data_IF_300898473104
#
_entry.id   IF_300898473104
#
_cell.length_a   1.000
_cell.length_b   1.000
_cell.length_c   1.000
_cell.angle_alpha   90.00
_cell.angle_beta   90.00
_cell.angle_gamma   90.00
#
_symmetry.space_group_name_H-M   'P 1'
#
loop_
_entity.id
_entity.type
_entity.pdbx_description
1 polymer ?
#
# COMPACT_ATOMS: atom_id res chain seq x y z
N UNK A 1 -18.79 -18.78 26.53
CA UNK A 1 -19.05 -19.21 25.15
C UNK A 1 -17.80 -18.83 24.23
N UNK A 2 -17.30 -19.80 23.97
CA UNK A 2 -15.76 -20.45 23.15
C UNK A 2 -16.15 -19.78 21.58
N UNK A 3 -17.18 -18.89 21.36
CA UNK A 3 -17.02 -18.49 19.58
C UNK A 3 -15.89 -17.56 19.21
N UNK A 4 -15.85 -16.52 20.22
CA UNK A 4 -14.32 -15.44 19.75
C UNK A 4 -13.25 -16.09 19.71
N UNK A 5 -13.05 -17.11 20.28
CA UNK A 5 -11.78 -18.25 20.00
C UNK A 5 -12.07 -18.31 18.65
N UNK A 6 -12.97 -19.28 18.63
CA UNK A 6 -12.94 -20.19 17.60
C UNK A 6 -12.82 -19.21 16.20
N UNK A 7 -13.66 -18.30 16.08
CA UNK A 7 -13.70 -17.52 14.98
C UNK A 7 -12.35 -16.68 14.45
N UNK A 8 -11.78 -16.40 15.99
CA UNK A 8 -10.55 -15.60 15.81
C UNK A 8 -9.53 -16.79 15.42
N UNK A 9 -9.23 -17.76 15.85
CA UNK A 9 -8.45 -19.20 15.09
C UNK A 9 -8.63 -18.89 13.62
N UNK A 10 -9.96 -19.68 13.20
CA UNK A 10 -10.42 -20.16 11.74
C UNK A 10 -10.13 -18.77 10.95
N UNK A 11 -10.51 -17.91 11.63
CA UNK A 11 -9.90 -16.58 10.26
C UNK A 11 -9.02 -16.45 10.24
N UNK A 12 -8.03 -16.39 10.88
CA UNK A 12 -6.65 -15.68 10.91
C UNK A 12 -6.44 -17.11 9.82
N UNK A 13 -6.58 -18.07 9.70
CA UNK A 13 -6.42 -19.44 8.82
C UNK A 13 -6.57 -18.92 7.46
N UNK A 14 -7.84 -18.40 7.31
CA UNK A 14 -8.42 -18.01 6.02
C UNK A 14 -7.44 -16.76 5.56
N UNK A 15 -7.55 -15.95 6.12
CA UNK A 15 -7.03 -14.63 5.73
C UNK A 15 -5.16 -14.81 5.49
N UNK A 16 -4.43 -16.17 6.07
CA UNK A 16 -3.40 -16.66 5.64
C UNK A 16 -3.28 -17.26 4.41
N UNK A 17 -4.58 -17.84 4.60
CA UNK A 17 -4.81 -18.52 2.99
C UNK A 17 -5.09 -17.76 2.09
N UNK A 18 -5.61 -16.42 2.04
CA UNK A 18 -5.77 -15.65 0.93
C UNK A 18 -4.54 -14.85 0.76
N UNK A 19 -3.43 -14.32 1.57
CA UNK A 19 -2.30 -13.79 1.37
C UNK A 19 -1.35 -14.87 0.82
N UNK A 20 -1.34 -15.76 0.97
CA UNK A 20 -0.26 -17.06 0.24
C UNK A 20 -0.86 -17.19 -0.85
N UNK A 21 -2.17 -17.52 -1.31
CA UNK A 21 -2.64 -17.92 -2.43
C UNK A 21 -3.07 -16.85 -3.70
N UNK A 22 -3.40 -16.21 -3.37
CA UNK A 22 -3.61 -14.84 -3.95
C UNK A 22 -2.53 -13.81 -4.38
N UNK A 23 -1.73 -13.65 -3.23
CA UNK A 23 -0.26 -12.67 -3.31
C UNK A 23 1.21 -13.14 -3.25
N UNK A 24 0.85 -14.43 -3.16
CA UNK A 24 2.54 -15.65 -3.10
C UNK A 24 3.18 -14.93 -1.59
N UNK A 25 2.07 -14.39 -0.58
CA UNK A 25 2.86 -14.15 0.39
C UNK A 25 2.76 -14.73 1.82
N UNK A 26 3.76 -15.12 2.20
CA UNK A 26 3.96 -16.43 3.47
C UNK A 26 3.64 -15.37 4.85
N UNK A 27 2.21 -15.15 5.31
CA UNK A 27 1.93 -14.46 6.52
C UNK A 27 2.44 -13.21 6.25
N UNK A 28 2.68 -12.51 7.65
CA UNK A 28 2.27 -10.61 7.38
C UNK A 28 3.93 -10.50 7.82
N UNK A 29 4.89 -11.33 7.65
CA UNK A 29 6.39 -10.53 7.32
C UNK A 29 6.56 -11.59 5.98
N UNK A 30 6.15 -12.23 5.24
CA UNK A 30 6.16 -12.93 4.02
C UNK A 30 7.02 -14.10 4.30
N UNK A 31 7.72 -14.33 5.72
CA UNK A 31 8.70 -15.44 6.04
C UNK A 31 7.78 -16.59 7.01
N UNK A 32 6.87 -16.25 7.18
CA UNK A 32 5.53 -17.54 7.57
C UNK A 32 5.75 -17.56 9.36
N UNK A 33 6.09 -15.89 9.73
CA UNK A 33 5.66 -16.01 11.22
C UNK A 33 4.42 -16.07 11.65
N UNK A 34 4.09 -16.54 13.01
CA UNK A 34 3.00 -17.28 13.78
C UNK A 34 2.10 -16.04 13.84
N UNK A 35 0.92 -16.78 13.40
CA UNK A 35 0.17 -15.66 13.67
C UNK A 35 -0.57 -15.75 15.27
N UNK A 36 -0.95 -14.81 15.94
CA UNK A 36 -1.43 -14.61 17.42
C UNK A 36 -2.06 -14.22 17.89
N UNK A 37 -3.47 -14.83 18.29
CA UNK A 37 -4.46 -13.95 18.42
C UNK A 37 -4.95 -14.04 19.78
N UNK A 38 -5.16 -12.91 20.53
CA UNK A 38 -5.97 -12.96 22.24
C UNK A 38 -7.31 -12.50 21.97
N UNK A 39 -8.42 -13.14 21.83
CA UNK A 39 -9.72 -12.92 22.61
C UNK A 39 -10.28 -12.94 23.82
N UNK A 40 -11.50 -12.20 24.00
CA UNK A 40 -11.60 -11.78 25.64
C UNK A 40 -11.10 -10.63 26.39
N UNK A 41 -10.68 -10.37 25.24
CA UNK A 41 -9.23 -8.86 25.96
C UNK A 41 -10.39 -7.95 26.56
N UNK A 42 -9.98 -7.76 27.84
CA UNK A 42 -10.73 -6.36 28.36
C UNK A 42 -12.44 -6.83 29.08
N UNK A 43 -13.09 -6.06 29.10
CA UNK A 43 -14.44 -6.08 29.47
C UNK A 43 -14.97 -5.10 28.80
N UNK A 44 -16.43 -5.79 28.11
CA UNK A 44 -16.88 -4.48 27.24
C UNK A 44 -16.28 -4.15 26.04
N UNK A 45 -15.21 -4.42 25.66
CA UNK A 45 -14.06 -3.52 25.29
C UNK A 45 -14.60 -3.73 23.48
N UNK A 46 -15.36 -2.32 23.81
CA UNK A 46 -15.56 -1.77 21.91
C UNK A 46 -14.11 -2.00 21.18
N UNK A 47 -13.13 -2.80 20.91
CA UNK A 47 -12.37 -2.28 19.94
C UNK A 47 -11.55 -3.56 19.59
N UNK A 48 -10.98 -3.57 18.57
CA UNK A 48 -9.87 -5.00 18.09
C UNK A 48 -8.35 -4.29 17.68
N UNK A 49 -7.55 -4.69 17.29
CA UNK A 49 -6.51 -3.98 17.24
C UNK A 49 -4.80 -4.78 16.78
N UNK A 50 -4.86 -4.73 15.93
CA UNK A 50 -2.88 -4.97 15.96
C UNK A 50 -2.19 -4.35 16.94
N UNK A 51 -0.78 -5.22 17.69
CA UNK A 51 -0.42 -4.27 18.92
C UNK A 51 1.32 -3.95 18.45
N UNK A 52 1.49 -4.64 16.85
CA UNK A 52 2.86 -4.57 16.75
C UNK A 52 3.33 -6.74 16.61
N UNK A 53 2.83 -7.10 17.29
CA UNK A 53 3.38 -9.03 17.66
C UNK A 53 1.79 -9.78 17.60
N UNK A 54 0.46 -9.03 17.73
CA UNK A 54 -0.97 -10.33 18.17
C UNK A 54 -1.66 -9.29 17.27
N UNK A 55 -2.58 -9.85 16.85
CA UNK A 55 -4.40 -9.67 16.89
C UNK A 55 -4.78 -9.68 18.15
N UNK A 56 -5.67 -8.66 18.90
CA UNK A 56 -6.54 -8.68 20.40
C UNK A 56 -7.84 -7.96 19.95
N UNK A 57 -8.62 -9.26 20.47
CA UNK A 57 -10.17 -8.75 20.36
C UNK A 57 -11.23 -8.84 21.26
N UNK A 58 -11.94 -7.79 21.52
CA UNK A 58 -12.66 -7.44 22.72
C UNK A 58 -14.16 -8.03 22.75
N UNK A 59 -14.83 -8.09 23.35
CA UNK A 59 -15.56 -9.03 23.29
C UNK A 59 -17.03 -7.97 22.59
N UNK A 60 -17.05 -6.76 22.68
CA UNK A 60 -17.89 -5.60 22.40
C UNK A 60 -18.67 -5.76 23.87
N UNK A 61 -19.42 -4.47 24.01
CA UNK A 61 -20.65 -4.82 25.06
C UNK A 61 -21.73 -5.09 24.90
N UNK A 62 -21.87 -5.81 23.43
CA UNK A 62 -23.19 -6.56 23.37
C UNK A 62 -24.46 -5.66 23.08
N UNK A 63 -24.23 -4.37 22.66
CA UNK A 63 -24.98 -3.31 22.03
C UNK A 63 -24.54 -2.98 20.62
N UNK A 64 -23.44 -2.18 21.54
CA UNK A 64 -22.21 -1.44 19.95
C UNK A 64 -21.79 -2.39 18.95
N UNK A 65 -21.64 -3.30 20.11
CA UNK A 65 -20.64 -4.68 18.98
C UNK A 65 -21.19 -5.96 20.12
N UNK A 66 -20.94 -6.91 18.98
CA UNK A 66 -19.99 -8.26 19.76
C UNK A 66 -19.49 -8.34 19.77
N UNK A 67 -18.55 -10.02 19.63
CA UNK A 67 -17.36 -10.42 19.86
C UNK A 67 -16.76 -10.15 18.02
N UNK A 68 -15.82 -8.90 18.32
CA UNK A 68 -15.13 -8.71 17.05
C UNK A 68 -14.51 -9.01 16.19
N UNK A 69 -13.71 -10.83 16.57
CA UNK A 69 -13.29 -11.86 15.91
C UNK A 69 -14.00 -12.45 15.09
N UNK A 70 -15.85 -12.29 15.57
CA UNK A 70 -16.70 -12.72 15.18
C UNK A 70 -17.19 -12.26 13.48
N UNK A 71 -16.15 -11.37 12.89
CA UNK A 71 -15.77 -10.94 11.48
C UNK A 71 -15.22 -10.94 10.73
N UNK A 72 -15.07 -11.65 9.53
CA UNK A 72 -13.79 -12.00 8.81
C UNK A 72 -13.08 -11.27 8.32
N UNK A 73 -14.00 -9.87 8.00
CA UNK A 73 -13.18 -8.66 7.46
C UNK A 73 -12.69 -7.78 8.49
N UNK A 74 -13.20 -8.03 9.51
CA UNK A 74 -12.36 -7.23 10.55
C UNK A 74 -10.98 -8.34 11.22
N UNK A 75 -10.92 -9.31 11.16
CA UNK A 75 -9.76 -10.20 11.65
C UNK A 75 -9.23 -9.94 10.07
N UNK A 76 -9.52 -9.85 8.83
CA UNK A 76 -8.34 -9.48 7.75
C UNK A 76 -8.24 -8.23 8.10
N UNK A 77 -8.60 -6.90 8.56
CA UNK A 77 -8.05 -6.02 8.99
C UNK A 77 -7.01 -5.82 9.65
N UNK A 78 -7.05 -6.49 11.23
CA UNK A 78 -6.26 -6.34 11.79
C UNK A 78 -5.03 -7.23 11.13
N UNK A 79 -4.87 -8.50 10.38
CA UNK A 79 -3.96 -8.54 10.25
C UNK A 79 -3.00 -7.68 9.24
N UNK A 80 -4.14 -7.24 8.28
CA UNK A 80 -3.04 -6.23 7.03
C UNK A 80 -2.61 -5.07 8.22
N UNK A 81 -2.81 -4.56 9.30
CA UNK A 81 -2.00 -3.70 9.78
C UNK A 81 -0.61 -4.65 9.90
N UNK A 82 -0.50 -5.74 9.91
CA UNK A 82 0.54 -6.13 10.15
C UNK A 82 1.65 -6.42 9.36
N UNK A 83 0.56 -6.66 7.81
CA UNK A 83 1.35 -6.71 6.56
C UNK A 83 1.68 -5.01 6.36
N UNK A 84 1.20 -3.91 6.09
CA UNK A 84 1.63 -2.75 6.45
C UNK A 84 2.79 -2.35 7.27
N UNK A 85 2.58 -2.50 8.30
CA UNK A 85 3.80 -2.48 9.07
C UNK A 85 5.53 -3.36 8.31
N UNK A 86 5.12 -4.25 7.98
CA UNK A 86 6.56 -5.11 7.39
C UNK A 86 6.64 -4.88 6.23
N UNK A 87 6.16 -3.66 5.52
CA UNK A 87 5.87 -3.28 4.07
C UNK A 87 6.26 -1.59 3.89
N UNK A 88 4.98 -0.91 3.75
CA UNK A 88 5.13 0.46 3.20
C UNK A 88 5.42 1.05 4.94
N UNK A 89 5.21 0.69 6.17
CA UNK A 89 5.39 0.91 7.25
C UNK A 89 4.33 2.30 7.39
N UNK A 90 3.32 2.36 6.88
CA UNK A 90 2.36 3.80 6.99
C UNK A 90 2.50 4.33 8.30
N UNK A 91 2.82 5.63 8.61
CA UNK A 91 2.89 6.04 9.84
C UNK A 91 1.34 6.45 9.82
N UNK A 92 1.16 5.98 11.33
CA UNK A 92 -0.28 6.20 12.05
C UNK A 92 -0.78 7.31 12.11
N UNK A 93 -1.22 8.70 11.63
CA UNK A 93 -1.04 9.63 11.45
C UNK A 93 -1.65 10.36 10.18
N UNK A 94 -2.29 11.56 10.11
CA UNK A 94 -2.73 12.17 9.14
C UNK A 94 -2.70 11.03 7.88
N UNK A 95 -2.56 11.54 6.52
CA UNK A 95 -3.47 10.84 5.17
C UNK A 95 -2.41 9.60 4.97
N UNK A 96 -1.32 9.45 5.92
CA UNK A 96 -0.22 8.11 5.77
C UNK A 96 -1.18 7.21 6.70
N UNK A 97 -1.89 7.34 8.01
CA UNK A 97 -2.73 6.57 8.65
C UNK A 97 -4.10 6.08 8.10
N UNK A 98 -4.53 7.44 7.46
CA UNK A 98 -5.86 7.30 6.51
C UNK A 98 -5.27 6.17 5.30
N UNK A 99 -4.55 5.79 5.22
CA UNK A 99 -4.52 5.08 4.09
C UNK A 99 -4.13 3.57 4.43
N UNK A 100 -2.94 3.70 5.95
CA UNK A 100 -3.36 2.65 6.68
C UNK A 100 -4.62 1.72 6.83
N UNK A 101 -4.74 2.50 7.69
CA UNK A 101 -6.41 2.32 7.57
C UNK A 101 -7.45 1.51 6.13
N UNK A 102 -7.27 2.24 5.23
CA UNK A 102 -8.03 2.18 4.15
C UNK A 102 -7.39 0.76 3.53
N UNK A 103 -6.10 0.51 3.55
CA UNK A 103 -5.70 -0.63 3.25
C UNK A 103 -5.83 -1.98 3.85
N UNK A 104 -6.16 -1.67 5.21
CA UNK A 104 -6.62 -2.58 6.49
C UNK A 104 -8.13 -3.17 5.46
N UNK A 105 -9.30 -2.06 5.39
CA UNK A 105 -10.31 -1.94 4.89
C UNK A 105 -10.71 -2.51 3.41
N UNK A 106 -9.55 -2.54 2.38
CA UNK A 106 -9.30 -2.89 1.54
C UNK A 106 -9.21 -4.85 1.15
N UNK A 107 -8.12 -4.97 1.87
CA UNK A 107 -8.05 -6.48 1.99
C UNK A 107 -9.08 -6.97 2.71
N UNK A 108 -9.48 -6.38 4.01
CA UNK A 108 -11.03 -7.16 4.55
C UNK A 108 -11.51 -7.11 3.69
N UNK A 109 -12.35 -6.54 2.58
CA UNK A 109 -13.53 -6.27 1.77
C UNK A 109 -12.84 -7.60 0.79
N UNK A 110 -11.61 -7.34 0.11
CA UNK A 110 -11.02 -8.66 -0.50
C UNK A 110 -10.91 -10.57 0.05
N UNK A 111 -10.85 -10.47 1.73
CA UNK A 111 -11.20 -11.43 1.62
C UNK A 111 -12.23 -12.12 2.17
N UNK A 112 -13.25 -11.17 2.43
CA UNK A 112 -14.79 -10.94 2.53
C UNK A 112 -15.18 -10.36 1.42
N UNK A 113 -15.76 -10.97 0.61
CA UNK A 113 -16.11 -10.69 -0.76
C UNK A 113 -17.32 -10.00 -0.94
N UNK A 114 -18.17 -10.72 0.17
CA UNK A 114 -19.36 -10.55 0.04
C UNK A 114 -20.61 -9.17 -0.22
N UNK A 115 -20.04 -7.99 0.25
CA UNK A 115 -20.06 -6.73 -0.34
C UNK A 115 -19.19 -5.97 -0.31
N UNK A 116 -19.77 -4.36 0.52
CA UNK A 116 -18.26 -3.36 0.20
C UNK A 116 -18.24 -3.08 1.94
N UNK A 117 -18.98 -3.42 3.10
CA UNK A 117 -19.21 -2.55 4.03
C UNK A 117 -17.84 -3.43 5.14
N UNK A 118 -17.87 -2.76 6.22
CA UNK A 118 -16.86 -3.29 7.03
C UNK A 118 -17.80 -3.71 8.59
N UNK A 119 -17.71 -4.75 9.48
CA UNK A 119 -17.74 -5.16 10.62
C UNK A 119 -18.94 -5.29 11.12
N UNK A 120 -19.76 -4.85 9.40
CA UNK A 120 -21.66 -5.27 9.50
C UNK A 120 -21.72 -6.67 10.34
N UNK A 121 -21.39 -7.77 10.55
CA UNK A 121 -21.59 -8.94 11.50
C UNK A 121 -20.98 -8.56 12.82
N UNK A 122 -20.72 -7.76 13.06
CA UNK A 122 -20.23 -7.47 14.87
C UNK A 122 -20.82 -6.16 15.29
N UNK A 123 -21.00 -5.24 14.31
CA UNK A 123 -21.82 -4.24 14.53
C UNK A 123 -23.31 -3.96 14.81
N UNK A 124 -23.70 -3.84 16.10
CA UNK A 124 -25.12 -3.04 15.96
C UNK A 124 -25.78 -3.99 15.82
N UNK A 125 -25.75 -5.49 16.55
CA UNK A 125 -26.34 -6.92 16.62
C UNK A 125 -27.71 -6.64 16.52
N UNK A 126 -28.89 -5.55 16.69
CA UNK A 126 -30.35 -5.00 17.21
C UNK A 126 -30.19 -4.33 15.65
N UNK A 127 -29.59 -4.16 14.77
CA UNK A 127 -30.12 -3.21 13.56
C UNK A 127 -29.52 -4.20 12.37
N UNK A 128 -30.56 -4.15 11.22
CA UNK A 128 -30.15 -4.78 10.46
C UNK A 128 -29.53 -4.39 9.24
N UNK A 129 -28.42 -4.87 8.52
CA UNK A 129 -28.05 -4.00 7.46
C UNK A 129 -27.37 -2.66 7.91
N UNK A 130 -26.56 -2.34 8.86
CA UNK A 130 -25.69 -1.36 9.01
C UNK A 130 -24.51 -1.78 8.79
N UNK A 131 -23.44 -1.01 8.99
CA UNK A 131 -21.62 -1.55 8.97
C UNK A 131 -21.19 -0.18 10.16
N UNK A 132 -19.93 -0.51 10.34
CA UNK A 132 -18.91 0.25 10.84
C UNK A 132 -18.68 1.33 10.02
N UNK A 133 -18.44 0.77 8.81
CA UNK A 133 -18.05 1.67 7.54
C UNK A 133 -18.10 1.21 6.50
N UNK A 134 -18.87 1.78 5.34
CA UNK A 134 -19.18 1.36 3.83
C UNK A 134 -18.53 1.94 3.04
N UNK A 135 -17.68 1.13 2.08
CA UNK A 135 -16.30 1.60 0.89
C UNK A 135 -16.98 1.86 -0.36
N UNK A 136 -18.51 1.08 -0.57
CA UNK A 136 -19.17 1.72 -1.59
C UNK A 136 -19.81 2.97 -1.49
N UNK A 137 -20.36 3.53 -0.28
CA UNK A 137 -21.33 4.89 0.19
C UNK A 137 -20.37 5.03 1.56
N UNK A 138 -18.80 5.59 1.96
CA UNK A 138 -18.54 6.02 3.02
C UNK A 138 -19.72 7.67 4.03
N UNK A 139 -20.34 8.22 2.93
CA UNK A 139 -20.77 9.45 3.35
C UNK A 139 -22.31 8.28 4.93
N UNK A 140 -22.45 7.69 4.24
CA UNK A 140 -23.63 6.41 4.73
C UNK A 140 -25.34 7.72 4.65
N UNK A 141 -24.44 8.65 3.84
CA UNK A 141 -26.02 9.82 4.30
C UNK A 141 -25.68 10.39 5.59
N UNK A 142 -25.02 10.44 6.12
CA UNK A 142 -25.00 10.94 7.96
C UNK A 142 -23.93 11.58 7.65
N UNK A 143 -22.87 11.81 6.84
CA UNK A 143 -21.63 12.63 7.70
C UNK A 143 -21.52 13.90 6.91
N UNK A 144 -20.91 15.12 8.29
CA UNK A 144 -21.13 16.42 8.47
C UNK A 144 -19.73 16.48 8.69
N UNK A 145 -18.65 17.14 7.60
CA UNK A 145 -17.97 17.52 8.18
C UNK A 145 -17.56 18.86 9.34
N UNK A 146 -18.45 19.34 9.64
CA UNK A 146 -18.64 20.42 10.68
C UNK A 146 -18.35 19.62 11.87
N UNK A 147 -19.15 17.94 12.00
CA UNK A 147 -19.31 17.13 12.90
C UNK A 147 -18.57 15.36 12.80
N UNK A 148 -17.22 15.52 12.02
CA UNK A 148 -16.77 14.37 11.40
C UNK A 148 -16.76 12.88 12.19
N UNK A 149 -16.87 13.26 13.89
CA UNK A 149 -17.41 11.98 14.73
C UNK A 149 -18.48 11.52 14.63
N UNK A 150 -19.64 12.14 14.03
CA UNK A 150 -21.04 12.18 14.12
C UNK A 150 -21.54 10.99 13.37
N UNK A 151 -20.45 10.17 12.37
CA UNK A 151 -20.90 8.58 11.88
C UNK A 151 -20.49 9.18 10.66
N UNK A 152 -20.83 8.00 9.91
CA UNK A 152 -20.01 8.52 8.25
C UNK A 152 -18.68 8.71 8.24
N UNK A 153 -18.25 8.80 7.25
CA UNK A 153 -16.68 9.47 6.36
C UNK A 153 -16.95 10.06 5.04
N UNK A 154 -15.94 11.10 4.82
CA UNK A 154 -15.66 11.54 3.69
C UNK A 154 -15.78 10.34 2.53
N UNK A 155 -16.02 11.20 1.27
CA UNK A 155 -16.59 10.04 0.20
C UNK A 155 -15.22 10.82 -1.11
N UNK A 156 -14.91 11.91 -0.77
CA UNK A 156 -14.10 13.12 -1.76
C UNK A 156 -13.60 13.88 -0.74
N UNK A 157 -12.41 14.62 -1.59
CA UNK A 157 -11.36 15.32 -1.11
C UNK A 157 -12.25 16.73 -0.54
N UNK A 158 -12.56 17.44 -0.75
CA UNK A 158 -13.67 18.51 -0.81
C UNK A 158 -14.22 18.23 1.03
N UNK A 159 -14.51 17.50 1.16
CA UNK A 159 -15.12 16.89 2.22
C UNK A 159 -13.91 16.63 3.38
N UNK A 160 -12.65 16.32 3.08
CA UNK A 160 -11.49 16.21 4.01
C UNK A 160 -11.99 16.95 5.18
N UNK A 161 -11.66 16.16 6.47
CA UNK A 161 -11.67 16.24 8.02
C UNK A 161 -10.21 16.76 8.75
N UNK A 162 -9.68 18.11 8.70
CA UNK A 162 -8.78 18.53 9.18
C UNK A 162 -9.26 18.97 10.45
N UNK A 163 -8.31 17.15 10.73
CA UNK A 163 -8.20 17.39 12.40
C UNK A 163 -7.08 17.57 13.45
N UNK A 164 -7.00 17.95 14.34
CA UNK A 164 -5.69 17.77 15.02
C UNK A 164 -5.17 16.50 15.31
N UNK A 165 -3.49 16.30 14.99
CA UNK A 165 -2.62 15.06 14.78
C UNK A 165 -2.35 14.77 16.36
N UNK A 166 -3.03 14.31 17.11
CA UNK A 166 -3.22 14.04 18.42
C UNK A 166 -4.40 13.23 18.32
N UNK A 167 -4.47 11.96 19.87
CA UNK A 167 -5.33 10.94 20.20
C UNK A 167 -6.66 11.46 19.85
N UNK A 168 -7.28 12.46 20.64
CA UNK A 168 -8.22 12.78 20.54
C UNK A 168 -9.27 13.19 19.17
N UNK A 169 -7.96 13.82 18.17
CA UNK A 169 -8.31 14.12 16.98
C UNK A 169 -8.20 12.86 15.70
N UNK A 170 -8.05 11.43 16.15
CA UNK A 170 -8.07 10.50 15.61
C UNK A 170 -6.41 10.28 14.96
N UNK A 171 -5.61 11.13 15.83
CA UNK A 171 -4.21 11.42 14.84
C UNK A 171 -4.34 11.96 13.66
N UNK A 172 -5.25 12.84 13.41
CA UNK A 172 -5.30 13.43 12.52
C UNK A 172 -6.28 12.63 11.25
N UNK A 173 -7.68 12.60 11.60
CA UNK A 173 -8.77 11.68 11.63
C UNK A 173 -8.23 10.18 10.05
N UNK A 174 -7.58 9.64 10.85
CA UNK A 174 -6.80 8.16 10.19
C UNK A 174 -8.22 7.28 10.13
N UNK A 175 -9.35 7.01 11.08
CA UNK A 175 -10.60 6.13 10.60
C UNK A 175 -11.53 7.07 9.94
N UNK A 176 -11.84 8.35 9.99
CA UNK A 176 -12.20 9.68 9.75
C UNK A 176 -11.98 9.39 7.83
N UNK A 177 -10.84 10.29 7.16
CA UNK A 177 -10.55 10.24 6.32
C UNK A 177 -10.09 8.95 4.97
N UNK A 178 -9.86 7.58 6.00
CA UNK A 178 -10.34 6.66 5.10
C UNK A 178 -11.10 6.37 4.09
N UNK A 179 -12.45 7.22 4.34
CA UNK A 179 -13.66 6.52 3.21
C UNK A 179 -13.50 7.16 2.11
N UNK A 180 -12.42 8.39 1.94
CA UNK A 180 -11.82 8.93 0.39
C UNK A 180 -10.65 7.86 -0.27
N UNK A 181 -10.19 7.03 0.53
CA UNK A 181 -9.38 5.89 -0.80
C UNK A 181 -10.26 4.89 -0.36
N UNK A 182 -11.04 4.06 0.07
CA UNK A 182 -11.52 3.53 0.48
C UNK A 182 -13.14 3.90 -0.67
N UNK A 183 -13.41 4.50 -1.00
CA UNK A 183 -14.62 4.89 -1.91
C UNK A 183 -13.75 5.22 -3.49
N UNK A 184 -12.49 5.72 -3.24
CA UNK A 184 -11.39 5.16 -4.51
C UNK A 184 -11.12 3.71 -5.47
N UNK A 185 -10.78 2.80 -3.92
CA UNK A 185 -10.88 1.25 -3.65
C UNK A 185 -12.22 0.79 -4.37
N UNK A 186 -13.28 0.99 -3.95
CA UNK A 186 -14.43 0.74 -4.24
C UNK A 186 -14.27 0.76 -6.29
N UNK A 187 -14.39 2.07 -6.39
CA UNK A 187 -14.08 2.72 -8.15
C UNK A 187 -13.60 2.14 -8.71
N UNK A 188 -12.27 1.70 -8.21
CA UNK A 188 -11.02 1.21 -8.77
C UNK A 188 -11.68 -0.29 -8.92
N UNK A 189 -12.09 -1.51 -7.90
CA UNK A 189 -12.42 -2.70 -8.03
C UNK A 189 -13.60 -2.71 -9.07
N UNK A 190 -14.69 -1.81 -9.23
CA UNK A 190 -15.63 -1.68 -9.75
C UNK A 190 -15.99 -1.67 -11.54
N UNK A 191 -14.47 -0.78 -11.65
CA UNK A 191 -14.51 -0.74 -13.15
C UNK A 191 -13.24 -1.55 -13.47
N UNK A 192 -12.47 -2.24 -13.00
CA UNK A 192 -11.58 -3.05 -13.38
C UNK A 192 -11.43 -4.71 -13.21
N UNK A 193 -12.84 -4.60 -12.24
CA UNK A 193 -12.99 -5.99 -11.61
C UNK A 193 -12.06 -6.01 -10.02
N UNK A 194 -12.57 -6.87 -9.20
CA UNK A 194 -12.41 -6.86 -7.79
C UNK A 194 -10.38 -7.75 -7.43
N UNK A 195 -10.48 -8.75 -8.22
CA UNK A 195 -9.11 -9.61 -9.32
C UNK A 195 -8.05 -8.49 -9.65
N UNK A 196 -8.23 -7.93 -10.49
CA UNK A 196 -6.75 -7.10 -11.00
C UNK A 196 -6.49 -5.93 -10.02
N UNK A 197 -7.89 -5.13 -9.01
CA UNK A 197 -8.10 -4.28 -8.31
C UNK A 197 -7.12 -4.95 -6.90
N UNK A 198 -6.98 -6.16 -6.12
CA UNK A 198 -6.41 -6.44 -5.42
C UNK A 198 -5.34 -6.69 -5.52
N UNK A 199 -4.70 -7.13 -6.64
CA UNK A 199 -3.59 -7.32 -7.16
C UNK A 199 -2.39 -5.38 -7.50
N UNK A 200 -3.33 -4.71 -8.13
CA UNK A 200 -2.65 -3.39 -8.03
C UNK A 200 -2.28 -2.90 -6.69
N UNK A 201 -3.22 -2.92 -5.85
CA UNK A 201 -3.50 -2.39 -4.70
C UNK A 201 -2.06 -2.96 -3.46
N UNK A 202 -2.13 -4.85 -3.79
CA UNK A 202 -1.00 -5.15 -3.25
C UNK A 202 0.01 -4.69 -3.39
N UNK A 203 0.52 -4.71 -4.86
CA UNK A 203 2.02 -3.96 -5.65
C UNK A 203 1.90 -2.78 -4.78
N UNK A 204 0.79 -1.97 -4.92
CA UNK A 204 1.13 -0.88 -4.56
C UNK A 204 1.40 -0.61 -3.37
N UNK A 205 1.02 -1.34 -2.17
CA UNK A 205 1.06 -1.17 -0.57
C UNK A 205 2.77 -2.07 -0.37
N UNK A 206 3.14 -2.40 -1.27
CA UNK A 206 4.45 -3.61 -0.97
C UNK A 206 5.54 -3.16 -1.73
N UNK A 207 5.05 -2.35 -2.87
CA UNK A 207 6.56 -2.06 -3.44
C UNK A 207 7.02 -0.56 -3.84
N UNK A 208 5.61 0.36 -3.36
CA UNK A 208 6.02 1.99 -4.05
C UNK A 208 5.49 2.91 -2.81
N UNK A 209 4.44 2.34 -1.84
CA UNK A 209 3.96 3.23 -0.79
C UNK A 209 5.34 3.27 0.51
N UNK A 210 5.36 4.57 1.01
CA UNK A 210 6.22 4.56 1.80
C UNK A 210 5.85 5.09 3.19
N UNK A 211 6.40 5.24 4.32
CA UNK A 211 6.17 5.60 5.80
C UNK A 211 5.19 7.15 5.60
N UNK A 212 5.58 8.15 4.68
CA UNK A 212 4.96 9.03 4.85
C UNK A 212 4.34 9.43 3.84
N UNK A 213 3.33 8.31 3.11
CA UNK A 213 2.89 8.58 1.50
C UNK A 213 1.70 8.88 1.88
N UNK A 214 1.18 10.10 1.10
CA UNK A 214 -0.28 10.46 0.89
C UNK A 214 -0.90 10.29 -0.02
N UNK A 215 -2.29 10.95 -0.02
CA UNK A 215 -3.39 10.36 -1.08
C UNK A 215 -3.27 10.37 -2.57
N UNK A 216 -1.95 11.51 -3.27
CA UNK A 216 -1.52 11.41 -4.28
C UNK A 216 -0.67 10.49 -4.42
N UNK A 217 -0.06 10.13 -3.78
CA UNK A 217 1.23 8.92 -3.34
C UNK A 217 0.25 7.99 -3.95
N UNK A 218 -0.62 7.57 -3.10
CA UNK A 218 -1.71 6.15 -3.05
C UNK A 218 -2.14 6.20 -4.45
N UNK A 219 -2.34 6.93 -5.05
CA UNK A 219 -2.81 6.92 -6.49
C UNK A 219 -1.75 6.67 -7.55
N UNK A 220 -0.68 7.63 -7.61
CA UNK A 220 0.37 6.59 -8.64
C UNK A 220 1.22 5.84 -7.77
N UNK A 221 1.39 5.12 -7.03
CA UNK A 221 1.51 3.83 -6.83
C UNK A 221 0.85 3.19 -7.27
N UNK A 222 -0.89 3.07 -7.39
CA UNK A 222 -1.88 2.04 -7.85
C UNK A 222 -1.34 2.36 -9.42
N UNK A 223 -1.03 3.06 -9.71
CA UNK A 223 -1.04 3.55 -11.42
C UNK A 223 0.29 2.69 -11.85
N UNK A 224 1.23 3.24 -10.75
CA UNK A 224 2.96 2.63 -11.37
C UNK A 224 2.16 1.00 -10.97
N UNK A 225 1.75 0.71 -9.97
CA UNK A 225 1.25 -0.94 -9.66
C UNK A 225 0.62 -1.72 -11.26
N UNK A 226 -0.05 -0.64 -11.94
CA UNK A 226 -1.20 -0.71 -12.99
C UNK A 226 0.36 -1.38 -13.88
N UNK A 227 0.80 -0.11 -14.23
CA UNK A 227 1.91 -0.30 -15.57
C UNK A 227 2.80 -0.92 -15.34
N UNK A 228 3.13 -1.73 -14.16
CA UNK A 228 3.97 -2.65 -14.16
C UNK A 228 3.21 -4.03 -14.52
N UNK A 229 2.09 -4.06 -14.13
CA UNK A 229 1.20 -5.25 -13.81
C UNK A 229 0.57 -5.89 -15.45
N UNK A 230 0.54 -4.74 -16.17
CA UNK A 230 -0.21 -4.61 -17.71
C UNK A 230 0.00 -3.38 -18.85
N UNK A 231 0.92 -2.51 -18.37
CA UNK A 231 1.37 -1.32 -19.03
C UNK A 231 0.15 -0.03 -19.22
N UNK A 232 0.74 1.20 -19.23
CA UNK A 232 0.18 2.22 -19.46
C UNK A 232 -0.98 2.76 -20.67
N UNK A 233 -0.80 1.42 -21.34
CA UNK A 233 -1.86 1.79 -23.07
C UNK A 233 -3.37 0.48 -22.14
N UNK A 234 -2.99 -0.08 -21.11
CA UNK A 234 -4.03 -1.00 -20.63
C UNK A 234 -5.18 0.08 -19.98
N UNK A 235 -6.56 -0.07 -20.52
CA UNK A 235 -7.62 0.72 -20.24
C UNK A 235 -7.69 0.81 -18.51
N UNK A 236 -7.52 -0.71 -18.00
CA UNK A 236 -7.28 -0.62 -16.48
C UNK A 236 -6.62 0.78 -16.20
N UNK A 237 -5.75 1.15 -17.01
CA UNK A 237 -4.72 2.69 -16.06
C UNK A 237 -5.63 3.91 -16.73
N UNK A 238 -6.03 4.21 -17.28
CA UNK A 238 -7.14 5.28 -17.33
C UNK A 238 -8.19 4.94 -16.64
N UNK A 239 -9.19 4.04 -16.18
CA UNK A 239 -10.02 3.52 -15.43
C UNK A 239 -9.76 4.00 -14.21
N UNK A 240 -8.30 3.28 -13.87
CA UNK A 240 -7.49 4.11 -12.30
C UNK A 240 -7.67 5.40 -12.16
N UNK A 241 -6.96 6.04 -13.10
CA UNK A 241 -6.84 7.46 -13.17
C UNK A 241 -8.93 8.47 -13.17
N UNK A 242 -9.49 7.83 -13.35
CA UNK A 242 -10.55 8.20 -13.25
C UNK A 242 -11.53 7.65 -12.15
N UNK A 243 -11.32 6.59 -11.47
CA UNK A 243 -11.53 6.12 -10.53
C UNK A 243 -11.09 7.11 -9.05
N UNK A 244 -9.80 7.53 -9.10
CA UNK A 244 -9.42 8.62 -8.09
C UNK A 244 -9.25 9.95 -8.57
N UNK A 245 -9.76 9.92 -9.67
CA UNK A 245 -10.22 11.89 -9.64
C UNK A 245 -11.71 11.49 -9.54
N UNK A 246 -12.94 10.94 -9.69
CA UNK A 246 -14.08 10.99 -8.95
C UNK A 246 -14.29 11.18 -7.48
N UNK A 247 -13.07 11.18 -6.74
CA UNK A 247 -12.60 11.46 -5.11
C UNK A 247 -12.30 12.33 -5.11
N UNK A 248 -11.78 13.35 -5.75
CA UNK A 248 -10.94 14.54 -6.06
C UNK A 248 -9.25 14.07 -5.69
N UNK A 249 -8.56 13.01 -6.52
CA UNK A 249 -7.47 12.86 -6.09
C UNK A 249 -7.22 12.79 -7.83
N UNK A 250 -5.88 13.67 -8.15
CA UNK A 250 -5.52 13.55 -9.04
C UNK A 250 -6.90 14.37 -10.24
N UNK A 251 -6.35 14.00 -11.58
CA UNK A 251 -7.34 14.39 -12.57
C UNK A 251 -7.57 12.99 -13.41
N UNK A 252 -8.38 12.69 -14.16
CA UNK A 252 -8.85 12.17 -15.21
C UNK A 252 -8.16 12.00 -16.22
N UNK A 253 -8.30 10.53 -17.17
CA UNK A 253 -7.66 10.07 -18.04
C UNK A 253 -8.22 10.60 -19.17
N UNK A 254 -9.08 11.69 -19.80
CA UNK A 254 -10.12 11.79 -20.87
C UNK A 254 -10.43 13.29 -21.18
N UNK A 255 -9.53 13.38 -21.34
CA UNK A 255 -9.65 15.43 -21.23
C UNK A 255 -8.48 15.63 -22.13
N UNK A 256 -8.56 15.81 -23.49
CA UNK A 256 -7.53 16.51 -24.33
C UNK A 256 -8.32 18.05 -24.57
N UNK A 257 -7.18 19.34 -24.31
CA UNK A 257 -6.84 20.52 -24.55
C UNK A 257 -7.50 21.35 -24.42
N UNK A 258 -6.78 22.26 -23.40
CA UNK A 258 -6.96 23.41 -22.80
C UNK A 258 -6.48 24.27 -21.93
N UNK A 259 -4.80 24.60 -22.02
CA UNK A 259 -4.11 25.72 -21.41
C UNK A 259 -4.56 25.67 -19.52
N UNK A 260 -3.76 24.93 -19.05
CA UNK A 260 -3.89 24.83 -17.53
C UNK A 260 -2.32 23.83 -17.31
N UNK A 261 -1.08 24.43 -16.92
CA UNK A 261 0.27 23.53 -16.48
C UNK A 261 -0.18 22.40 -15.53
N UNK A 262 0.36 20.97 -16.12
CA UNK A 262 0.22 19.95 -15.28
C UNK A 262 1.35 20.40 -13.93
N UNK A 263 1.06 20.25 -12.78
CA UNK A 263 1.98 20.58 -11.66
C UNK A 263 3.16 19.35 -11.49
N UNK A 264 4.11 20.11 -11.97
CA UNK A 264 5.62 19.02 -11.80
C UNK A 264 5.77 19.27 -10.35
N UNK A 265 5.44 17.35 -10.34
CA UNK A 265 5.44 17.47 -8.59
C UNK A 265 6.46 17.63 -7.72
N UNK A 266 8.00 17.45 -8.23
CA UNK A 266 9.05 17.55 -7.87
C UNK A 266 9.51 19.24 -7.55
N UNK A 267 8.79 19.75 -8.39
CA UNK A 267 9.54 21.75 -7.68
C UNK A 267 9.44 22.38 -6.29
N UNK A 268 10.21 23.21 -5.94
CA UNK A 268 11.19 23.53 -7.19
C UNK A 268 12.61 22.56 -7.23
N UNK A 269 13.20 22.20 -8.03
CA UNK A 269 14.05 21.33 -8.60
C UNK A 269 15.32 21.79 -9.51
N UNK A 270 15.25 22.67 -9.91
CA UNK A 270 16.19 23.44 -10.70
C UNK A 270 17.26 24.08 -10.33
N UNK A 271 18.04 23.23 -9.24
CA UNK A 271 19.41 23.42 -9.06
C UNK A 271 20.04 22.26 -8.16
N UNK A 272 21.29 21.74 -7.67
CA UNK A 272 21.45 21.02 -6.45
C UNK A 272 21.41 21.18 -5.19
N UNK A 273 20.76 22.28 -5.12
CA UNK A 273 20.45 22.99 -3.67
C UNK A 273 18.76 22.72 -3.49
N UNK A 274 18.06 22.72 -4.71
CA UNK A 274 16.60 22.00 -4.47
C UNK A 274 16.57 20.79 -4.95
N UNK A 275 17.67 19.96 -5.17
CA UNK A 275 17.55 18.61 -6.09
C UNK A 275 16.15 17.68 -4.97
N UNK A 276 15.23 17.13 -5.83
CA UNK A 276 14.56 16.41 -5.49
C UNK A 276 15.48 14.81 -4.60
N UNK A 277 15.03 14.65 -3.67
CA UNK A 277 15.20 13.36 -2.88
C UNK A 277 15.95 12.94 -1.57
N UNK A 278 16.05 11.83 -0.73
CA UNK A 278 16.88 11.21 -1.76
C UNK A 278 15.76 10.01 -2.42
N UNK A 279 16.66 9.95 -3.81
CA UNK A 279 15.99 8.83 -4.97
C UNK A 279 16.11 7.66 -3.99
N UNK A 280 14.57 6.48 -3.95
CA UNK A 280 15.01 5.19 -4.06
C UNK A 280 15.45 4.34 -4.87
N UNK A 281 16.55 3.07 -4.59
CA UNK A 281 17.38 2.59 -5.59
C UNK A 281 16.11 1.55 -6.23
N UNK A 282 15.85 1.78 -7.63
CA UNK A 282 14.76 1.06 -8.37
C UNK A 282 13.41 1.69 -8.82
N UNK A 283 12.94 2.57 -8.03
CA UNK A 283 11.85 3.62 -8.19
C UNK A 283 11.60 4.77 -9.11
N UNK A 284 10.47 4.36 -10.13
CA UNK A 284 10.33 4.97 -11.00
C UNK A 284 9.83 6.50 -10.63
N UNK A 285 10.92 7.90 -10.92
CA UNK A 285 10.09 9.15 -10.86
C UNK A 285 9.51 9.75 -12.09
N UNK A 286 8.32 10.09 -12.22
CA UNK A 286 7.61 10.85 -13.60
C UNK A 286 7.68 12.34 -12.96
N UNK A 287 8.11 12.90 -13.99
CA UNK A 287 8.39 14.67 -14.10
C UNK A 287 8.00 15.38 -15.34
N UNK A 288 8.45 16.39 -15.46
CA UNK A 288 8.15 17.10 -16.52
C UNK A 288 8.96 18.02 -17.00
N UNK A 289 10.34 18.61 -18.00
CA UNK A 289 10.09 19.54 -18.64
C UNK A 289 9.62 20.47 -18.87
N UNK A 290 9.27 21.58 -17.69
CA UNK A 290 7.53 22.24 -18.23
C UNK A 290 7.73 23.22 -18.87
N UNK A 291 9.21 23.75 -19.00
CA UNK A 291 9.45 24.88 -20.11
C UNK A 291 10.98 24.65 -20.74
N UNK A 292 11.55 25.43 -21.78
CA UNK A 292 12.83 25.53 -22.29
C UNK A 292 14.00 26.12 -21.46
N UNK A 293 13.60 26.27 -20.53
CA UNK A 293 14.91 26.51 -19.46
C UNK A 293 14.69 25.61 -18.38
N UNK A 294 13.94 24.64 -18.38
CA UNK A 294 13.26 23.95 -17.01
C UNK A 294 14.73 23.08 -16.89
N UNK A 295 15.02 22.65 -15.90
CA UNK A 295 15.93 21.28 -15.85
C UNK A 295 15.51 20.76 -14.09
N UNK A 296 15.41 19.68 -14.13
CA UNK A 296 14.94 19.34 -13.14
C UNK A 296 16.48 18.82 -12.56
N UNK A 297 16.90 18.63 -10.91
CA UNK A 297 18.09 17.85 -10.10
C UNK A 297 17.48 16.76 -9.06
N UNK A 298 17.87 16.11 -8.99
CA UNK A 298 17.47 14.99 -8.01
C UNK A 298 18.90 14.32 -7.83
N UNK A 299 18.47 13.59 -6.54
CA UNK A 299 19.60 13.02 -5.57
C UNK A 299 19.55 11.60 -5.02
N UNK A 300 20.68 11.14 -4.85
CA UNK A 300 20.48 9.97 -4.27
C UNK A 300 21.65 9.78 -3.42
N UNK A 301 21.90 8.74 -2.34
CA UNK A 301 23.00 8.37 -1.00
C UNK A 301 23.30 7.23 -1.66
N UNK A 302 24.91 7.03 -1.55
CA UNK A 302 25.57 5.50 -1.49
C UNK A 302 26.16 5.21 -0.63
N UNK A 303 26.17 4.11 0.41
CA UNK A 303 26.75 3.88 1.59
C UNK A 303 27.87 3.05 1.16
N UNK A 304 27.30 1.96 -0.29
CA UNK A 304 28.37 0.93 -0.34
C UNK A 304 29.17 1.25 -1.62
N UNK A 305 29.82 1.01 -2.09
CA UNK A 305 30.75 1.02 -3.36
C UNK A 305 29.98 0.03 -4.15
N UNK A 306 30.45 0.27 -5.84
CA UNK A 306 29.55 -0.56 -6.39
C UNK A 306 29.38 -0.23 -8.31
N UNK A 307 28.09 -0.67 -8.89
CA UNK A 307 27.54 0.01 -9.33
C UNK A 307 26.21 1.15 -9.86
N UNK A 308 25.88 1.77 -9.98
CA UNK A 308 24.95 2.68 -10.31
C UNK A 308 24.59 2.37 -11.78
N UNK A 309 22.99 2.25 -12.40
CA UNK A 309 22.99 2.69 -13.70
C UNK A 309 21.66 4.11 -13.30
N UNK A 310 21.68 4.99 -14.18
CA UNK A 310 20.37 5.60 -14.36
C UNK A 310 19.80 5.60 -15.92
N UNK A 311 18.69 5.25 -15.45
CA UNK A 311 17.48 5.08 -17.05
C UNK A 311 16.73 6.33 -16.77
N UNK A 312 16.65 6.74 -17.95
CA UNK A 312 15.69 7.41 -18.81
C UNK A 312 15.10 7.57 -19.79
N UNK A 313 13.30 7.43 -19.59
CA UNK A 313 12.72 6.48 -20.60
C UNK A 313 11.49 7.83 -20.94
N UNK A 314 10.86 7.36 -21.70
CA UNK A 314 9.63 7.92 -21.90
C UNK A 314 9.32 8.61 -22.28
N UNK A 315 10.09 9.61 -22.14
CA UNK A 315 10.38 11.57 -22.86
C UNK A 315 9.85 11.66 -24.52
N UNK A 316 8.93 12.61 -24.12
CA UNK A 316 8.34 13.07 -25.54
C UNK A 316 9.13 14.12 -26.30
N UNK A 317 10.00 14.20 -26.09
CA UNK A 317 11.38 14.74 -27.00
C UNK A 317 12.93 14.46 -26.34
N UNK A 318 13.97 15.02 -27.07
CA UNK A 318 15.48 14.89 -26.65
C UNK A 318 15.55 14.78 -25.39
N UNK A 319 15.55 14.40 -24.56
CA UNK A 319 15.94 14.52 -23.20
C UNK A 319 16.94 13.48 -22.92
N UNK A 320 18.41 14.35 -22.29
CA UNK A 320 19.62 14.42 -21.54
C UNK A 320 19.39 14.13 -20.48
N UNK A 321 20.50 13.29 -19.59
CA UNK A 321 20.90 12.97 -18.18
C UNK A 321 22.29 13.03 -18.25
N UNK A 322 22.01 13.91 -16.78
CA UNK A 322 23.80 13.82 -16.02
C UNK A 322 23.84 13.77 -15.05
N UNK A 323 25.01 13.07 -14.82
CA UNK A 323 25.29 12.53 -12.70
C UNK A 323 26.40 13.75 -12.92
N UNK A 324 26.36 13.68 -11.37
CA UNK A 324 27.39 14.63 -10.60
C UNK A 324 27.40 14.01 -9.27
N UNK A 325 29.07 14.04 -8.76
CA UNK A 325 29.66 13.52 -7.84
C UNK A 325 29.20 14.72 -6.24
N UNK A 326 29.13 14.77 -5.49
CA UNK A 326 29.11 16.07 -4.53
C UNK A 326 30.18 17.36 -4.20
N UNK A 327 31.09 16.86 -5.46
CA UNK A 327 32.19 17.90 -6.28
C UNK A 327 32.12 18.56 -7.49
N UNK A 328 30.54 18.13 -8.02
CA UNK A 328 30.13 18.95 -9.08
C UNK A 328 31.26 18.27 -10.12
N UNK A 329 31.81 17.13 -10.23
CA UNK A 329 32.28 16.54 -11.02
C UNK A 329 31.22 15.66 -12.18
N UNK A 330 31.08 15.62 -13.33
CA UNK A 330 30.08 14.89 -14.35
C UNK A 330 30.87 13.48 -14.17
N UNK A 331 30.13 12.18 -13.73
CA UNK A 331 30.86 10.68 -13.84
C UNK A 331 29.95 9.93 -14.68
N UNK A 332 28.63 10.54 -15.15
CA UNK A 332 28.03 9.60 -15.88
C UNK A 332 27.09 10.39 -16.80
N UNK A 333 26.60 10.13 -17.98
CA UNK A 333 25.48 10.90 -18.54
C UNK A 333 24.63 9.87 -19.79
N UNK A 334 23.46 10.15 -20.34
CA UNK A 334 22.93 10.25 -21.53
C UNK A 334 22.63 11.46 -22.19
N UNK A 335 22.68 10.99 -23.33
CA UNK A 335 22.69 12.25 -24.63
C UNK A 335 22.82 11.74 -26.02
N UNK A 336 22.10 10.75 -26.13
CA UNK A 336 21.51 10.05 -27.26
C UNK A 336 20.17 10.53 -27.49
N UNK A 337 19.40 10.16 -29.01
CA UNK A 337 18.16 10.33 -28.69
C UNK A 337 17.64 8.85 -28.67
N UNK A 338 18.14 8.28 -28.16
CA UNK A 338 17.39 6.73 -27.63
C UNK A 338 16.54 6.91 -26.72
N UNK A 339 15.42 5.97 -26.58
CA UNK A 339 14.70 6.22 -25.74
C UNK A 339 14.30 4.49 -25.21
N UNK A 340 14.26 3.87 -24.26
CA UNK A 340 15.28 4.62 -23.04
C UNK A 340 16.78 5.01 -23.29
N UNK A 341 17.00 5.93 -22.58
CA UNK A 341 18.37 6.34 -22.36
C UNK A 341 19.02 5.74 -21.06
N UNK A 342 20.23 5.22 -20.94
CA UNK A 342 20.94 4.64 -19.73
C UNK A 342 22.31 4.69 -19.39
N UNK A 343 23.36 4.76 -18.72
CA UNK A 343 24.62 5.14 -18.47
C UNK A 343 24.65 4.15 -17.14
N UNK A 344 25.81 3.18 -16.37
CA UNK A 344 26.21 2.83 -15.32
C UNK A 344 27.53 3.07 -15.03
N UNK A 345 27.75 3.57 -14.16
CA UNK A 345 28.87 4.13 -13.63
C UNK A 345 29.28 3.59 -11.96
N UNK A 346 30.67 3.74 -11.65
CA UNK A 346 31.00 3.23 -9.54
C UNK A 346 31.11 4.08 -9.06
N UNK A 347 30.10 3.62 -8.18
CA UNK A 347 30.00 4.73 -7.33
C UNK A 347 30.85 4.09 -5.74
N UNK A 348 30.99 5.20 -4.82
CA UNK A 348 31.49 5.22 -3.83
C UNK A 348 30.25 5.79 -2.91
N UNK A 349 31.26 5.68 -0.96
CA UNK A 349 30.27 6.21 -0.16
C UNK A 349 29.64 7.65 -0.78
N UNK A 350 29.10 8.73 -0.83
CA UNK A 350 28.60 9.69 -1.19
C UNK A 350 27.20 10.19 -1.70
N UNK A 351 27.03 11.11 -1.44
CA UNK A 351 25.90 12.06 -2.79
C UNK A 351 25.79 11.93 -3.97
N UNK A 352 24.77 11.54 -4.53
CA UNK A 352 25.13 12.36 -6.51
C UNK A 352 24.00 12.99 -6.61
N UNK A 353 24.28 13.12 -7.88
CA UNK A 353 23.04 14.20 -7.98
C UNK A 353 22.57 13.66 -9.90
N UNK A 354 21.31 13.85 -10.08
CA UNK A 354 21.00 13.28 -12.02
C UNK A 354 20.31 14.61 -12.16
N UNK A 355 20.71 15.55 -13.13
CA UNK A 355 20.17 16.37 -13.58
C UNK A 355 19.58 15.55 -14.93
N UNK A 356 18.10 16.13 -15.44
CA UNK A 356 17.84 15.87 -16.81
C UNK A 356 17.40 17.34 -17.31
N UNK A 357 17.51 17.29 -18.57
CA UNK A 357 16.85 18.27 -18.85
C UNK A 357 16.68 18.30 -20.49
N UNK A 358 15.77 19.20 -21.49
CA UNK A 358 15.75 18.44 -22.67
C UNK A 358 16.49 19.32 -23.62
N UNK A 359 17.14 18.39 -24.61
CA UNK A 359 18.36 19.14 -26.21
C UNK A 359 17.45 20.06 -26.59
N UNK A 360 18.23 21.17 -26.67
CA UNK A 360 17.99 22.48 -27.73
C UNK A 360 16.73 22.95 -27.35
N UNK A 361 16.03 23.29 -25.88
CA UNK A 361 15.08 23.44 -25.55
C UNK A 361 14.07 22.39 -25.70
N UNK A 362 14.31 21.32 -25.79
CA UNK A 362 12.96 20.10 -26.12
C UNK A 362 12.13 20.42 -24.23
N UNK A 363 10.90 20.13 -24.85
CA UNK A 363 9.90 20.30 -23.23
C UNK A 363 8.63 19.98 -23.55
N UNK A 364 8.07 19.37 -22.11
CA UNK A 364 6.30 18.73 -22.47
C UNK A 364 5.82 19.31 -21.34
N UNK A 365 4.24 20.29 -21.19
CA UNK A 365 3.29 20.41 -20.34
C UNK A 365 2.60 19.62 -20.38
N UNK A 366 2.56 18.06 -20.96
CA UNK A 366 1.69 16.93 -21.15
C UNK A 366 1.98 15.63 -20.66
N UNK A 367 3.41 15.51 -21.32
CA UNK A 367 3.91 14.16 -21.26
C UNK A 367 5.21 14.16 -20.00
N UNK A 368 5.09 13.15 -19.11
CA UNK A 368 6.19 12.90 -18.16
C UNK A 368 6.92 12.08 -19.10
N UNK A 369 8.52 12.52 -18.31
CA UNK A 369 9.33 11.18 -18.54
C UNK A 369 9.38 10.39 -17.07
N UNK A 370 10.12 9.38 -17.58
CA UNK A 370 10.55 8.64 -16.16
C UNK A 370 11.95 8.45 -15.92
N UNK A 371 12.33 8.57 -14.54
CA UNK A 371 13.60 8.50 -14.20
C UNK A 371 13.79 7.55 -13.05
N UNK A 372 14.34 6.14 -13.46
CA UNK A 372 15.11 5.64 -12.48
C UNK A 372 16.42 5.39 -12.23
N UNK A 373 16.75 5.23 -11.00
CA UNK A 373 18.40 5.00 -10.64
C UNK A 373 18.29 3.81 -9.55
N UNK A 374 19.22 2.97 -10.24
CA UNK A 374 19.57 1.73 -9.69
C UNK A 374 20.50 2.26 -8.63
N UNK A 375 21.02 1.86 -7.76
CA UNK A 375 22.35 1.64 -7.32
C UNK A 375 22.59 0.83 -5.93
N UNK A 376 23.87 0.50 -5.49
CA UNK A 376 23.95 -0.77 -4.48
C UNK A 376 23.04 -0.40 -2.95
N UNK A 377 22.73 -0.87 -2.39
CA UNK A 377 21.42 -0.34 -1.28
C UNK A 377 22.57 -1.67 -0.40
N UNK A 378 23.26 -1.07 0.32
CA UNK A 378 24.27 -2.25 1.62
C UNK A 378 22.67 -3.35 2.13
N UNK A 379 23.19 -4.50 1.47
CA UNK A 379 22.81 -5.64 2.54
C UNK A 379 23.67 -5.96 2.92
N UNK A 380 23.07 -6.30 4.42
CA UNK A 380 23.81 -7.20 5.19
C UNK A 380 23.53 -8.65 4.63
N UNK A 381 24.86 -9.53 4.50
CA UNK A 381 25.22 -10.01 3.20
C UNK A 381 24.38 -11.71 4.02
N UNK A 382 24.25 -12.45 2.19
CA UNK A 382 23.24 -13.39 2.35
C UNK A 382 22.73 -14.00 1.10
N UNK A 383 24.08 -14.08 0.58
CA UNK A 383 23.83 -15.02 -1.22
C UNK A 383 23.24 -16.44 -0.67
N UNK A 384 22.45 -17.16 -0.81
CA UNK A 384 21.86 -18.60 -1.35
C UNK A 384 20.67 -18.83 -2.02
N UNK A 385 20.69 -19.38 -3.18
CA UNK A 385 19.41 -19.63 -3.96
C UNK A 385 19.00 -20.86 -3.52
N UNK A 386 17.73 -21.07 -2.21
CA UNK A 386 16.72 -22.04 -1.96
C UNK A 386 16.55 -22.84 -3.24
N UNK A 387 16.60 -23.96 -3.91
CA UNK A 387 15.84 -24.63 -4.09
C UNK A 387 14.46 -25.47 -3.79
N UNK A 388 13.55 -25.30 -3.99
CA UNK A 388 11.97 -25.63 -3.27
C UNK A 388 11.88 -27.65 -3.39
N UNK A 389 11.38 -27.89 -2.77
CA UNK A 389 10.96 -29.70 -2.62
C UNK A 389 9.61 -29.12 -1.95
N UNK A 390 8.56 -29.84 -2.90
CA UNK A 390 7.08 -30.25 -2.73
C UNK A 390 7.01 -31.42 -2.40
N UNK A 391 6.19 -32.09 -1.15
CA UNK A 391 5.60 -33.44 -0.91
C UNK A 391 4.06 -32.99 -0.99
N UNK A 392 3.08 -32.55 -1.45
CA UNK A 392 1.79 -32.84 -1.20
C UNK A 392 1.12 -34.15 -0.49
N UNK A 393 0.44 -33.67 0.45
CA UNK A 393 -0.61 -34.88 1.48
C UNK A 393 -1.69 -34.39 1.27
N UNK A 394 -2.76 -34.90 0.67
CA UNK A 394 -4.57 -34.95 0.67
C UNK A 394 -4.71 -35.51 2.37
N UNK A 395 -5.72 -35.20 2.69
CA UNK A 395 -6.23 -35.42 3.63
C UNK A 395 -7.59 -35.38 3.29
N UNK A 396 -8.61 -36.63 3.51
CA UNK A 396 -10.19 -36.50 3.77
C UNK A 396 -10.45 -36.74 4.95
N UNK A 397 -11.60 -35.29 5.30
CA UNK A 397 -12.14 -35.26 6.40
C UNK A 397 -13.93 -35.51 6.75
N UNK A 398 -13.82 -36.65 6.72
CA UNK A 398 -15.62 -36.99 7.04
C UNK A 398 -15.73 -37.15 8.26
N UNK A 399 -16.72 -36.99 9.05
CA UNK A 399 -17.81 -37.25 9.32
C UNK A 399 -18.06 -35.88 10.90
N UNK A 400 -19.83 -36.10 10.74
CA UNK A 400 -20.80 -36.12 12.06
C UNK A 400 -20.27 -37.20 13.18
N UNK A 401 -20.69 -36.62 14.33
CA UNK A 401 -20.61 -37.57 15.41
C UNK A 401 -19.19 -37.06 16.52
N UNK A 402 -19.75 -37.45 17.55
CA UNK A 402 -19.15 -36.58 18.73
C UNK A 402 -17.95 -37.28 19.46
N UNK A 403 -17.05 -36.09 19.99
CA UNK A 403 -15.54 -36.63 21.05
C UNK A 403 -15.53 -37.16 21.37
N UNK A 404 -14.40 -37.89 21.55
CA UNK A 404 -13.39 -38.50 22.71
C UNK A 404 -12.23 -39.40 22.05
N UNK A 405 -10.72 -38.46 21.39
CA UNK A 405 -9.66 -39.50 21.91
C UNK A 405 -8.57 -37.99 21.32
N UNK A 406 -7.67 -37.84 22.25
CA UNK A 406 -6.51 -36.99 22.05
C UNK A 406 -5.54 -38.04 21.16
N UNK A 407 -5.16 -37.47 20.07
CA UNK A 407 -3.98 -38.60 19.42
C UNK A 407 -2.92 -37.65 19.36
N UNK A 408 -1.98 -38.00 19.80
CA UNK A 408 -0.44 -37.39 19.60
C UNK A 408 0.70 -37.67 18.67
N UNK A 409 1.39 -36.90 17.91
CA UNK A 409 2.06 -37.38 16.32
C UNK A 409 3.40 -36.36 16.86
N UNK A 410 4.57 -36.79 17.03
CA UNK A 410 5.77 -36.06 17.20
C UNK A 410 6.47 -36.15 15.89
N UNK A 411 6.89 -34.96 15.36
CA UNK A 411 7.70 -34.45 14.79
C UNK A 411 9.49 -34.26 14.74
N UNK A 412 10.22 -34.60 15.14
CA UNK A 412 11.90 -33.71 15.16
C UNK A 412 12.55 -33.09 13.94
N UNK A 413 12.82 -32.03 13.76
CA UNK A 413 13.61 -31.72 12.84
C UNK A 413 14.93 -30.64 13.40
N UNK A 414 16.48 -31.09 13.68
CA UNK A 414 17.31 -29.87 14.21
C UNK A 414 17.36 -28.69 13.36
N UNK A 415 17.11 -27.63 14.40
CA UNK A 415 17.09 -26.42 14.67
C UNK A 415 15.63 -24.99 15.26
N UNK A 416 14.62 -26.33 15.22
CA UNK A 416 13.59 -25.74 15.58
C UNK A 416 13.59 -25.56 17.44
N UNK A 417 13.38 -24.74 18.41
CA UNK A 417 13.44 -24.99 19.98
C UNK A 417 11.82 -24.52 20.16
N UNK A 418 11.18 -25.81 19.75
CA UNK A 418 9.65 -26.27 20.22
C UNK A 418 8.56 -25.00 19.41
N UNK A 419 7.52 -25.53 18.68
CA UNK A 419 6.20 -25.53 18.52
C UNK A 419 5.48 -26.24 19.17
N UNK A 420 4.50 -25.37 20.24
CA UNK A 420 3.42 -26.25 20.75
C UNK A 420 2.19 -25.66 20.08
N UNK A 421 1.37 -26.51 19.57
CA UNK A 421 -0.25 -26.09 19.29
C UNK A 421 -1.04 -27.16 20.33
N UNK A 422 -1.63 -26.40 21.84
CA UNK A 422 -2.84 -26.78 22.45
C UNK A 422 -3.51 -26.56 22.16
N UNK A 423 -4.63 -27.55 22.41
CA UNK A 423 -6.44 -27.16 22.26
C UNK A 423 -7.27 -27.42 23.09
#
# INVERSE_FOLDING_TARGET
>A
SQRAEVSAHYYAGVVYDYYYNTHGRNSYDGNGADLVSTAHYGTNYNNAYWNGSQMVYGDGDGSTFIALSGALDVVGHELTHAVTERTANLAYENQSGAINESMSDVFGAMIDRDDWKIGEDVYTPGIAGDALRDMQDPTMGIYDPNNPFGGGQPAHMDQYANLPNTQNGDYGGVHINSGIPNKAFYNVATSIGKSAAEKIYYRALTQYLTQYSDFNDLRNAVLQACSDLYGTTDGKYTAIQDAFAAVGIGTSGGGGGGGGGSTDTYEPNNSTAEAYGPLTSGTVYRSYIASSSDVDYYYFTVSTSGTATVNLANFPGDYDFFVYNSSGTEVARGYTTNDPENASFSVSSGTYYVKVQGYNGAYSTTDDYELTVTYPTGSGGGGGTAQWFYETKTYDTPHNYPNNYDSYHEYSKPGAQKVAVHF
#
